data_IF_726390952502
#
_entry.id   IF_726390952502
#
_cell.length_a   1.000
_cell.length_b   1.000
_cell.length_c   1.000
_cell.angle_alpha   90.00
_cell.angle_beta   90.00
_cell.angle_gamma   90.00
#
_symmetry.space_group_name_H-M   'P 1'
#
loop_
_entity.id
_entity.type
_entity.pdbx_description
1 polymer ?
#
# COMPACT_ATOMS: atom_id res chain seq x y z
N UNK A 1 31.33 -0.23 -7.28
CA UNK A 1 30.06 -1.20 -7.57
C UNK A 1 29.08 0.02 -7.08
N UNK A 2 28.15 -0.01 -8.03
CA UNK A 2 26.69 0.52 -7.88
C UNK A 2 25.58 -0.58 -7.68
N UNK A 3 24.71 -0.32 -6.57
CA UNK A 3 23.52 -1.05 -6.14
C UNK A 3 22.05 -0.64 -7.01
N UNK A 4 21.12 -1.45 -7.23
CA UNK A 4 19.91 -1.31 -6.76
C UNK A 4 19.27 -0.61 -5.68
N UNK A 5 17.98 0.08 -6.13
CA UNK A 5 17.71 0.80 -5.02
C UNK A 5 16.33 0.13 -4.53
N UNK A 6 15.65 -0.84 -3.93
CA UNK A 6 14.70 -0.81 -3.21
C UNK A 6 14.11 0.32 -2.24
N UNK A 7 12.81 0.57 -2.51
CA UNK A 7 12.01 1.77 -1.77
C UNK A 7 10.94 1.23 -1.29
N UNK A 8 10.85 1.19 0.25
CA UNK A 8 9.71 0.48 0.94
C UNK A 8 8.44 1.94 1.44
N UNK A 9 7.52 2.28 0.93
CA UNK A 9 6.53 2.55 1.22
C UNK A 9 5.50 2.14 2.65
N UNK A 10 5.92 2.15 3.79
CA UNK A 10 5.46 2.34 5.08
C UNK A 10 4.62 3.12 5.44
N UNK A 11 3.59 2.67 6.64
CA UNK A 11 1.96 3.29 6.77
C UNK A 11 2.56 3.75 8.33
N UNK A 12 2.49 4.07 9.73
CA UNK A 12 2.47 4.45 10.62
C UNK A 12 3.41 4.03 11.44
N UNK A 13 4.46 3.69 11.03
CA UNK A 13 5.40 2.94 10.80
C UNK A 13 6.55 3.76 11.68
N UNK A 14 7.49 3.68 12.64
CA UNK A 14 8.59 4.47 13.10
C UNK A 14 10.03 4.22 13.27
N UNK A 15 9.70 2.48 12.73
CA UNK A 15 11.56 1.44 12.91
C UNK A 15 11.22 0.49 11.66
N UNK A 16 12.35 0.08 11.62
CA UNK A 16 12.49 -1.24 10.84
C UNK A 16 13.02 -1.91 11.67
N UNK A 17 11.77 -2.24 11.95
CA UNK A 17 12.06 -3.65 12.94
C UNK A 17 11.94 -4.94 12.88
N UNK A 18 12.31 -4.92 12.05
CA UNK A 18 11.97 -6.12 10.58
C UNK A 18 13.22 -6.77 10.27
N UNK A 19 14.27 -6.05 10.45
CA UNK A 19 15.64 -6.38 10.71
C UNK A 19 16.80 -6.45 11.75
N UNK A 20 17.11 -7.55 12.04
CA UNK A 20 17.62 -7.82 13.45
C UNK A 20 19.16 -8.59 13.43
N UNK A 21 20.15 -7.61 13.98
CA UNK A 21 21.14 -8.50 14.22
C UNK A 21 21.58 -9.48 14.91
N UNK A 22 20.37 -9.22 15.69
CA UNK A 22 21.31 -10.62 17.12
C UNK A 22 19.80 -11.58 17.30
N UNK A 23 20.23 -12.94 17.44
CA UNK A 23 19.33 -13.33 17.12
C UNK A 23 17.89 -13.20 18.45
N UNK A 24 17.11 -13.62 18.69
CA UNK A 24 16.00 -13.33 19.36
C UNK A 24 15.92 -13.60 21.04
N UNK A 25 15.62 -12.84 20.95
CA UNK A 25 15.05 -12.90 23.28
C UNK A 25 14.90 -14.34 23.86
N UNK A 26 15.72 -14.68 24.36
CA UNK A 26 15.26 -16.55 24.89
C UNK A 26 14.34 -15.60 26.01
N UNK A 27 14.32 -14.29 26.43
CA UNK A 27 13.02 -13.99 27.44
C UNK A 27 12.05 -13.97 27.33
N UNK A 28 11.90 -13.63 25.49
CA UNK A 28 9.79 -13.90 25.19
C UNK A 28 9.34 -15.40 25.04
N UNK A 29 8.28 -15.07 25.08
CA UNK A 29 7.49 -16.48 24.86
C UNK A 29 8.03 -17.53 24.09
N UNK A 30 7.70 -18.86 23.83
CA UNK A 30 8.40 -19.89 23.23
C UNK A 30 7.39 -19.79 21.66
N UNK A 31 7.52 -19.95 20.43
CA UNK A 31 6.28 -19.42 19.43
C UNK A 31 5.60 -21.03 19.58
N UNK A 32 4.30 -20.23 19.58
CA UNK A 32 3.32 -21.80 19.35
C UNK A 32 2.83 -21.10 17.89
N UNK A 33 3.35 -21.68 17.25
CA UNK A 33 2.28 -21.43 15.81
C UNK A 33 1.52 -21.69 15.79
N UNK A 34 0.59 -22.97 16.25
CA UNK A 34 -0.46 -23.36 15.83
C UNK A 34 -1.54 -22.40 16.45
N UNK A 35 -0.79 -21.60 17.55
CA UNK A 35 -2.12 -20.25 18.58
C UNK A 35 -1.69 -19.32 17.53
N UNK A 36 -0.68 -19.26 17.35
CA UNK A 36 -0.56 -17.72 16.24
C UNK A 36 -1.54 -17.69 15.37
N UNK A 37 -1.27 -18.97 14.04
CA UNK A 37 -2.02 -19.63 13.10
C UNK A 37 -3.97 -19.12 13.29
N UNK A 38 -3.82 -19.63 14.10
CA UNK A 38 -5.15 -19.76 14.66
C UNK A 38 -5.81 -18.22 15.63
N UNK A 39 -5.46 -18.00 16.08
CA UNK A 39 -5.56 -16.71 17.05
C UNK A 39 -5.20 -15.19 16.47
N UNK A 40 -4.07 -15.31 15.98
CA UNK A 40 -3.35 -14.04 15.29
C UNK A 40 -3.33 -14.14 13.84
N UNK A 41 -4.62 -13.88 12.83
CA UNK A 41 -4.37 -14.53 12.12
C UNK A 41 -3.48 -13.04 10.80
N UNK A 42 -3.49 -11.91 11.26
CA UNK A 42 -2.77 -10.56 10.70
C UNK A 42 -1.90 -10.36 11.66
N UNK A 43 -1.47 -11.20 12.30
CA UNK A 43 -0.10 -10.92 13.11
C UNK A 43 -0.25 -10.25 14.87
N UNK A 44 0.32 -8.77 14.93
CA UNK A 44 0.37 -8.26 16.31
C UNK A 44 -0.55 -7.61 16.22
N UNK A 45 -1.75 -8.68 17.12
CA UNK A 45 -3.02 -7.61 17.61
C UNK A 45 -3.01 -7.88 19.04
N UNK A 46 -2.57 -7.50 19.76
CA UNK A 46 -2.34 -6.78 21.06
C UNK A 46 -1.80 -8.06 22.36
N UNK A 47 -1.86 -8.28 23.64
CA UNK A 47 -1.17 -9.09 24.25
C UNK A 47 -1.71 -10.77 24.27
N UNK A 48 -2.56 -11.27 23.38
CA UNK A 48 -2.95 -12.35 23.54
C UNK A 48 -1.46 -13.14 22.51
N UNK A 49 -1.04 -12.76 20.90
CA UNK A 49 -0.42 -12.81 20.08
C UNK A 49 0.99 -12.71 20.77
N UNK A 50 0.90 -12.49 21.72
CA UNK A 50 2.60 -11.83 22.30
C UNK A 50 2.79 -13.60 23.70
N UNK A 51 1.63 -13.88 23.82
CA UNK A 51 1.50 -14.90 24.72
C UNK A 51 1.88 -16.22 24.20
N UNK A 52 1.56 -16.11 22.74
CA UNK A 52 1.75 -17.39 21.75
C UNK A 52 3.17 -17.30 21.17
N UNK A 53 4.41 -15.82 21.68
CA UNK A 53 5.54 -16.14 21.32
C UNK A 53 5.55 -15.33 19.68
N UNK A 54 4.44 -14.41 19.43
CA UNK A 54 4.48 -13.67 18.35
C UNK A 54 5.86 -12.97 18.39
N UNK A 55 5.81 -11.86 19.52
CA UNK A 55 7.62 -10.88 18.94
C UNK A 55 8.50 -12.07 19.21
N UNK A 56 8.60 -13.13 19.69
CA UNK A 56 9.84 -14.07 19.37
C UNK A 56 10.18 -14.43 17.98
N UNK A 57 8.80 -15.02 17.37
CA UNK A 57 8.48 -15.09 15.63
C UNK A 57 9.26 -13.78 15.05
N UNK A 58 8.51 -12.82 15.53
CA UNK A 58 9.01 -11.24 14.68
C UNK A 58 10.82 -11.13 14.89
N UNK A 59 11.23 -11.59 15.96
CA UNK A 59 12.54 -10.88 16.35
C UNK A 59 13.57 -12.22 15.56
N UNK A 60 12.87 -13.50 14.95
CA UNK A 60 13.27 -14.60 14.79
C UNK A 60 13.36 -14.34 13.24
N UNK A 61 12.05 -13.60 12.55
CA UNK A 61 12.48 -13.15 11.10
C UNK A 61 13.02 -12.06 10.93
N UNK A 62 13.38 -11.59 11.24
CA UNK A 62 13.99 -10.40 11.70
C UNK A 62 15.76 -10.50 11.72
N UNK A 63 16.41 -11.72 12.18
CA UNK A 63 17.37 -11.90 12.12
C UNK A 63 17.57 -12.84 10.60
N UNK A 64 16.41 -14.01 10.70
CA UNK A 64 16.60 -14.33 9.24
C UNK A 64 16.77 -13.43 8.26
N UNK A 65 16.27 -12.22 8.12
CA UNK A 65 16.53 -11.38 7.37
C UNK A 65 17.99 -10.89 7.49
N UNK A 66 18.26 -10.64 8.67
CA UNK A 66 19.72 -10.18 8.29
C UNK A 66 20.61 -11.32 8.01
N UNK A 67 20.63 -12.26 7.99
CA UNK A 67 21.61 -13.61 8.16
C UNK A 67 21.54 -13.54 5.95
N UNK A 68 20.25 -13.30 5.81
CA UNK A 68 20.36 -13.69 4.26
C UNK A 68 20.85 -12.46 3.78
N UNK A 69 20.40 -11.22 4.22
CA UNK A 69 20.90 -9.76 3.79
C UNK A 69 22.29 -9.94 3.48
N UNK A 70 23.03 -10.32 4.73
CA UNK A 70 24.61 -10.44 4.93
C UNK A 70 25.10 -11.98 4.13
N UNK A 71 24.26 -12.74 3.63
CA UNK A 71 24.98 -13.93 2.86
C UNK A 71 24.84 -13.91 1.84
N UNK A 72 25.90 -15.15 0.95
CA UNK A 72 25.78 -15.17 -0.37
C UNK A 72 24.65 -15.47 -1.07
N UNK A 73 24.13 -15.52 -1.35
CA UNK A 73 22.43 -15.69 -2.16
C UNK A 73 21.02 -14.42 -2.17
N UNK A 74 22.02 -12.99 -1.50
CA UNK A 74 21.27 -12.26 -1.29
C UNK A 74 21.15 -11.05 -2.39
N UNK A 75 20.85 -10.71 -3.67
CA UNK A 75 20.91 -9.27 -3.62
C UNK A 75 21.49 -8.27 -3.28
N UNK A 76 22.67 -7.76 -3.27
CA UNK A 76 23.16 -6.42 -3.09
C UNK A 76 22.72 -5.18 -3.58
N UNK A 77 21.19 -5.07 -2.95
CA UNK A 77 20.71 -4.00 -3.08
C UNK A 77 20.61 -2.42 -1.87
N UNK A 78 20.57 -1.22 -2.15
CA UNK A 78 20.02 -0.12 -1.02
C UNK A 78 18.73 -0.91 -0.73
N UNK A 79 18.59 -0.74 0.66
CA UNK A 79 17.01 -0.72 1.11
C UNK A 79 16.63 1.07 2.01
N UNK A 80 16.01 1.86 0.84
CA UNK A 80 15.40 3.01 1.67
C UNK A 80 13.80 2.38 1.71
N UNK A 81 13.65 3.06 3.21
CA UNK A 81 12.43 3.30 4.41
C UNK A 81 12.15 4.40 4.47
N UNK A 82 10.99 4.73 3.92
CA UNK A 82 10.44 6.35 4.05
C UNK A 82 9.48 6.59 5.08
N UNK A 83 9.59 7.39 5.54
CA UNK A 83 8.06 7.52 6.68
C UNK A 83 8.29 8.96 6.25
N UNK A 84 7.08 9.60 6.09
CA UNK A 84 6.61 11.16 5.66
C UNK A 84 5.17 11.38 6.07
N UNK A 85 5.61 11.59 7.52
CA UNK A 85 4.05 12.34 7.81
C UNK A 85 4.52 13.94 7.55
N UNK A 86 3.27 14.14 7.45
CA UNK A 86 2.77 15.76 7.46
C UNK A 86 2.11 16.32 8.53
N UNK A 87 3.10 17.72 9.03
CA UNK A 87 2.93 18.29 10.28
C UNK A 87 1.18 18.57 10.77
N UNK A 88 0.18 18.35 9.74
CA UNK A 88 -1.42 18.07 10.33
C UNK A 88 -1.63 17.59 9.78
N UNK A 89 -1.53 16.34 8.75
CA UNK A 89 -2.80 15.48 8.34
C UNK A 89 -2.29 14.28 8.49
N UNK A 90 -1.06 13.83 9.52
CA UNK A 90 -0.25 12.44 8.92
C UNK A 90 0.69 12.33 8.00
N UNK A 91 -0.31 11.23 6.99
CA UNK A 91 0.83 10.55 5.92
C UNK A 91 0.45 11.52 4.47
N UNK A 92 1.95 11.77 3.58
CA UNK A 92 1.55 12.16 2.29
C UNK A 92 1.23 11.26 1.30
N UNK A 93 0.81 10.19 1.32
CA UNK A 93 0.85 9.20 0.15
C UNK A 93 1.74 9.39 -0.48
N UNK A 94 3.12 9.99 -0.62
CA UNK A 94 4.09 9.89 -1.10
C UNK A 94 3.87 10.78 -2.56
N UNK A 95 2.50 11.30 -2.62
CA UNK A 95 2.07 12.37 -3.88
C UNK A 95 2.00 14.21 -3.61
N UNK A 96 2.25 14.38 -4.98
CA UNK A 96 2.13 15.95 -4.57
C UNK A 96 0.17 16.13 -3.94
N UNK A 97 0.09 17.17 -3.47
CA UNK A 97 -1.04 17.11 -2.57
C UNK A 97 -1.27 19.02 -2.49
N UNK A 98 -2.61 19.45 -2.99
CA UNK A 98 -2.86 20.82 -2.64
C UNK A 98 -2.85 21.03 -0.78
N UNK A 99 -3.46 20.38 -0.02
CA UNK A 99 -3.16 20.32 1.29
C UNK A 99 -1.56 20.16 1.80
N UNK A 100 -0.81 19.17 1.46
CA UNK A 100 0.51 18.23 1.78
C UNK A 100 1.96 19.14 1.10
N UNK A 101 1.31 19.41 0.15
CA UNK A 101 2.63 19.63 -0.57
C UNK A 101 3.20 19.42 -1.60
N UNK A 102 4.26 19.34 -1.78
CA UNK A 102 5.08 18.39 -3.11
C UNK A 102 5.52 17.36 -2.89
N UNK A 103 4.84 16.00 -1.77
CA UNK A 103 5.99 15.43 -1.19
C UNK A 103 6.28 14.46 -2.53
N UNK A 104 5.60 14.12 -3.31
CA UNK A 104 5.71 13.17 -4.66
C UNK A 104 7.56 13.57 -5.00
N UNK A 105 6.91 14.69 -5.90
CA UNK A 105 8.50 15.45 -6.32
C UNK A 105 9.68 15.26 -5.71
N UNK A 106 9.75 16.13 -4.10
CA UNK A 106 10.60 15.90 -3.08
C UNK A 106 11.20 14.36 -3.08
N UNK A 107 10.34 13.28 -3.03
CA UNK A 107 10.81 12.02 -2.81
C UNK A 107 11.76 11.75 -4.13
N UNK A 108 11.05 11.91 -4.74
CA UNK A 108 11.46 11.39 -6.49
C UNK A 108 12.38 12.11 -7.22
N UNK A 109 12.38 13.01 -6.56
CA UNK A 109 13.42 14.22 -7.75
C UNK A 109 14.72 14.69 -6.33
N UNK A 110 14.47 14.87 -5.02
CA UNK A 110 15.35 15.27 -3.91
C UNK A 110 16.25 13.99 -3.21
N UNK A 111 14.62 13.13 -2.51
CA UNK A 111 15.65 12.07 -1.60
C UNK A 111 16.14 11.39 -2.94
N UNK A 112 15.47 10.60 -3.34
CA UNK A 112 15.90 9.47 -4.35
C UNK A 112 17.18 9.59 -4.69
N UNK A 113 17.50 11.00 -5.81
CA UNK A 113 18.72 11.29 -6.05
C UNK A 113 19.91 11.22 -5.31
N UNK A 114 19.56 11.65 -3.88
CA UNK A 114 20.49 11.98 -3.02
C UNK A 114 20.97 10.53 -2.63
N UNK A 115 19.84 10.19 -2.07
CA UNK A 115 20.39 8.64 -1.95
C UNK A 115 21.53 7.88 -2.73
N UNK A 116 20.87 8.03 -4.04
CA UNK A 116 21.59 6.88 -4.79
C UNK A 116 23.22 7.74 -5.68
N UNK A 117 23.18 9.03 -4.97
CA UNK A 117 24.56 9.80 -5.57
C UNK A 117 25.29 9.50 -4.03
N UNK A 118 25.12 9.30 -3.07
CA UNK A 118 25.92 9.15 -1.75
C UNK A 118 25.90 7.70 -1.44
N UNK A 119 25.15 6.85 -1.57
CA UNK A 119 25.20 5.10 -1.96
C UNK A 119 25.88 4.55 -2.78
N UNK A 120 25.37 5.32 -4.09
CA UNK A 120 25.86 4.29 -5.10
C UNK A 120 24.64 3.89 -5.95
N UNK A 121 23.94 4.52 -6.18
CA UNK A 121 22.95 4.11 -6.68
C UNK A 121 22.92 3.46 -8.34
N UNK A 122 22.32 2.96 -8.80
CA UNK A 122 21.94 2.52 -10.53
C UNK A 122 21.01 3.42 -11.20
N UNK A 123 20.02 4.02 -10.17
CA UNK A 123 18.95 5.11 -11.23
C UNK A 123 18.01 4.05 -11.41
N UNK A 124 16.96 4.70 -11.98
CA UNK A 124 15.40 4.39 -12.52
C UNK A 124 15.71 3.16 -12.82
N UNK A 125 16.56 2.84 -14.00
CA UNK A 125 16.39 1.35 -14.32
C UNK A 125 16.56 0.18 -13.53
N UNK A 126 17.17 0.46 -12.22
CA UNK A 126 17.16 -0.49 -11.12
C UNK A 126 16.56 0.15 -9.68
N UNK A 127 15.54 0.99 -9.77
CA UNK A 127 14.84 1.51 -8.87
C UNK A 127 13.56 0.63 -8.88
N UNK A 128 12.93 0.43 -7.48
CA UNK A 128 11.63 -0.61 -7.10
C UNK A 128 10.90 -0.22 -6.23
N UNK A 129 10.07 -0.10 -6.04
CA UNK A 129 9.07 0.85 -5.03
C UNK A 129 8.25 -0.30 -4.63
N UNK A 130 7.81 -0.83 -2.68
CA UNK A 130 6.59 -1.60 -2.64
C UNK A 130 6.26 -1.17 -1.08
N UNK A 131 5.05 -1.32 -1.35
CA UNK A 131 4.19 -1.27 0.25
C UNK A 131 3.35 -2.34 0.47
N UNK A 132 2.31 -2.21 1.33
CA UNK A 132 1.35 -2.59 2.06
C UNK A 132 0.44 -1.70 2.02
N UNK A 133 -1.40 -2.02 1.98
CA UNK A 133 -2.16 -1.11 2.27
C UNK A 133 -2.01 0.50 1.95
N UNK A 134 -1.74 1.32 2.67
CA UNK A 134 -1.80 2.79 2.19
C UNK A 134 0.10 3.04 1.36
N UNK A 135 1.02 2.32 1.90
CA UNK A 135 2.22 1.84 1.27
C UNK A 135 1.94 1.06 0.32
N UNK A 136 1.04 0.36 -0.09
CA UNK A 136 0.57 -0.29 -1.59
C UNK A 136 0.19 0.48 -2.50
N UNK A 137 -1.16 1.37 -2.31
CA UNK A 137 -0.93 2.49 -3.03
C UNK A 137 -0.31 3.81 -3.45
N UNK A 138 0.68 3.69 -2.39
CA UNK A 138 1.77 5.33 -2.50
C UNK A 138 2.86 4.04 -3.73
N UNK A 139 3.07 2.70 -3.57
CA UNK A 139 3.82 1.90 -4.24
C UNK A 139 3.50 2.30 -6.06
N UNK A 140 2.02 1.96 -6.33
CA UNK A 140 1.20 2.22 -7.09
C UNK A 140 1.39 3.78 -7.96
N UNK A 141 1.04 4.45 -7.06
CA UNK A 141 0.67 5.80 -7.09
C UNK A 141 2.03 6.41 -7.58
N UNK A 142 3.18 6.16 -6.62
CA UNK A 142 4.64 6.70 -7.49
C UNK A 142 5.28 6.23 -8.43
N UNK A 143 4.63 4.75 -9.28
CA UNK A 143 4.98 3.78 -10.73
C UNK A 143 4.25 4.46 -11.27
N UNK A 144 3.10 5.39 -11.08
CA UNK A 144 1.95 5.62 -12.12
C UNK A 144 2.54 6.96 -12.50
N UNK A 145 2.81 8.01 -11.33
CA UNK A 145 2.85 9.19 -11.33
C UNK A 145 3.96 9.90 -11.85
N UNK A 146 5.05 8.64 -11.66
CA UNK A 146 7.08 8.92 -12.19
C UNK A 146 7.58 7.80 -13.21
N UNK A 147 6.67 7.10 -13.89
CA UNK A 147 6.72 5.70 -14.50
C UNK A 147 8.28 5.82 -15.34
N UNK A 148 8.78 6.89 -15.60
CA UNK A 148 10.29 6.76 -16.34
C UNK A 148 11.57 7.01 -15.15
N UNK A 149 10.75 7.22 -13.69
CA UNK A 149 11.72 7.48 -12.50
C UNK A 149 12.22 6.20 -11.40
N UNK A 150 10.75 5.30 -11.84
CA UNK A 150 10.66 3.66 -11.33
C UNK A 150 10.87 2.69 -12.26
N UNK A 151 11.40 1.63 -11.99
CA UNK A 151 11.19 -0.05 -12.86
C UNK A 151 11.03 -1.05 -11.91
N UNK A 152 9.72 -0.81 -11.48
CA UNK A 152 8.90 -2.35 -11.16
C UNK A 152 8.38 -1.39 -9.32
N UNK A 153 6.71 -1.96 -9.44
CA UNK A 153 5.79 -1.75 -8.40
C UNK A 153 5.12 -3.00 -7.77
N UNK A 154 5.43 -3.46 -6.21
CA UNK A 154 5.02 -4.37 -5.87
C UNK A 154 3.91 -3.78 -4.77
N UNK A 155 2.38 -3.77 -4.87
CA UNK A 155 1.57 -3.47 -4.45
C UNK A 155 0.35 -3.91 -3.42
N UNK A 156 0.55 -4.58 -1.93
CA UNK A 156 0.00 -5.54 -1.76
C UNK A 156 -1.17 -4.86 -1.03
N UNK A 157 -2.57 -5.38 -1.11
CA UNK A 157 -3.91 -5.28 -0.52
C UNK A 157 -3.68 -3.40 -0.33
N UNK A 158 -3.47 -2.78 -1.98
CA UNK A 158 -3.39 -1.27 -1.65
C UNK A 158 -5.16 -0.51 -1.25
N UNK A 159 -4.41 0.45 -0.78
CA UNK A 159 -5.75 1.36 -0.49
C UNK A 159 -6.36 1.34 -1.97
N UNK A 160 -8.09 2.54 -1.94
CA UNK A 160 -8.70 1.92 -2.88
C UNK A 160 -7.85 2.66 -3.94
N UNK A 161 -7.40 2.08 -5.23
CA UNK A 161 -6.58 2.77 -6.63
C UNK A 161 -7.75 2.79 -7.73
N UNK A 162 -9.16 2.61 -7.46
CA UNK A 162 -10.05 2.81 -8.06
C UNK A 162 -11.31 3.17 -7.18
N UNK A 163 -11.86 4.62 -7.54
CA UNK A 163 -12.70 5.51 -6.58
C UNK A 163 -14.01 4.62 -6.85
N UNK A 164 -14.27 4.12 -7.78
CA UNK A 164 -15.94 3.24 -8.21
C UNK A 164 -15.80 2.16 -7.24
N UNK A 165 -14.76 1.79 -6.51
CA UNK A 165 -14.97 0.85 -4.78
C UNK A 165 -14.05 1.52 -4.17
N UNK A 166 -14.79 2.82 -3.59
CA UNK A 166 -13.70 3.61 -2.37
C UNK A 166 -14.12 2.93 -1.16
N UNK A 167 -13.34 1.83 -1.06
CA UNK A 167 -13.87 0.43 -0.33
C UNK A 167 -15.16 -0.07 -0.64
N UNK A 168 -16.38 0.25 0.12
CA UNK A 168 -17.57 -0.54 -0.39
C UNK A 168 -18.61 0.63 -1.24
N UNK A 169 -17.89 2.06 -1.27
CA UNK A 169 -18.73 3.09 -1.93
C UNK A 169 -18.18 3.32 -3.47
N UNK A 170 -18.97 3.70 -4.17
CA UNK A 170 -18.96 4.09 -5.51
C UNK A 170 -19.07 5.79 -5.41
N UNK A 171 -17.84 6.70 -5.05
CA UNK A 171 -18.14 7.96 -5.05
C UNK A 171 -18.38 8.83 -6.61
N UNK A 172 -18.50 8.06 -7.51
CA UNK A 172 -19.10 8.55 -8.83
C UNK A 172 -20.63 8.42 -9.07
N UNK A 173 -21.15 7.68 -8.43
CA UNK A 173 -22.26 7.43 -8.61
C UNK A 173 -23.60 7.01 -7.39
N UNK A 174 -22.42 6.72 -6.33
CA UNK A 174 -23.76 7.11 -5.46
C UNK A 174 -23.99 8.11 -4.39
N UNK A 175 -25.16 8.40 -4.22
CA UNK A 175 -25.56 9.64 -3.87
C UNK A 175 -24.98 9.68 -2.04
N UNK A 176 -24.75 8.27 -1.25
CA UNK A 176 -24.58 8.84 0.21
C UNK A 176 -23.56 7.60 0.32
N UNK A 177 -22.47 7.84 1.36
CA UNK A 177 -21.22 7.19 1.59
C UNK A 177 -21.72 6.23 2.87
N UNK A 178 -22.67 6.39 3.54
CA UNK A 178 -22.99 5.50 4.69
C UNK A 178 -23.93 4.74 4.49
N UNK A 179 -24.96 4.70 3.41
CA UNK A 179 -26.54 3.57 2.93
C UNK A 179 -25.77 3.21 1.68
N UNK A 180 -26.42 2.08 1.63
CA UNK A 180 -26.88 1.87 -0.44
C UNK A 180 -28.71 1.70 -0.22
N UNK A 181 -29.04 2.67 -1.11
CA UNK A 181 -30.46 2.29 -1.33
C UNK A 181 -30.89 1.57 -2.40
N UNK A 182 -31.71 0.40 -2.09
CA UNK A 182 -32.11 -0.22 -2.33
C UNK A 182 -33.77 -0.19 -2.62
N UNK A 183 -34.65 -0.85 -3.45
CA UNK A 183 -36.05 -0.80 -3.32
C UNK A 183 -36.93 -1.18 -2.46
N UNK A 184 -36.82 -1.86 -1.43
CA UNK A 184 -37.16 -2.06 -0.53
C UNK A 184 -36.79 -1.34 1.07
N UNK A 185 -35.65 -1.08 1.04
CA UNK A 185 -34.92 -0.88 2.54
C UNK A 185 -33.54 -0.06 1.50
N UNK A 186 -33.22 0.72 2.94
CA UNK A 186 -31.65 1.14 3.13
C UNK A 186 -30.96 0.77 3.86
N UNK A 187 -29.82 -0.08 3.59
CA UNK A 187 -28.93 -0.77 3.96
C UNK A 187 -27.01 0.44 4.62
N UNK A 188 -27.34 0.22 5.75
CA UNK A 188 -25.92 0.75 6.17
C UNK A 188 -25.00 -0.18 5.48
N UNK A 189 -23.64 0.82 4.82
CA UNK A 189 -22.44 0.52 4.17
C UNK A 189 -21.34 0.04 4.88
N UNK A 190 -20.88 -1.40 5.00
CA UNK A 190 -20.00 -1.86 5.98
C UNK A 190 -18.52 -1.41 5.43
N UNK A 191 -17.50 -0.50 6.21
CA UNK A 191 -16.28 -0.13 6.47
C UNK A 191 -15.15 -1.26 6.99
N UNK A 192 -15.76 -2.33 7.79
CA UNK A 192 -14.81 -3.17 7.27
C UNK A 192 -15.55 -4.54 8.27
N UNK A 193 -14.94 -5.29 7.38
CA UNK A 193 -15.57 -6.92 7.78
C UNK A 193 -14.59 -8.14 8.28
N UNK A 194 -15.22 -9.00 9.15
CA UNK A 194 -14.44 -10.54 9.72
C UNK A 194 -14.33 -11.19 8.30
N UNK A 195 -13.40 -12.02 8.72
CA UNK A 195 -13.20 -13.30 7.98
C UNK A 195 -14.33 -14.00 6.81
N UNK A 196 -15.51 -13.91 8.24
CA UNK A 196 -17.36 -14.32 7.59
C UNK A 196 -17.56 -13.73 6.29
N UNK A 197 -17.06 -11.85 6.26
CA UNK A 197 -18.32 -11.22 5.67
C UNK A 197 -18.86 -10.54 6.55
N UNK A 198 -18.89 -10.72 7.66
CA UNK A 198 -19.70 -10.20 8.67
C UNK A 198 -19.23 -8.64 8.89
N UNK A 199 -20.25 -7.65 8.84
CA UNK A 199 -19.65 -5.99 9.34
C UNK A 199 -19.18 -6.23 10.47
N UNK A 200 -18.11 -5.62 10.98
CA UNK A 200 -17.98 -5.53 11.94
C UNK A 200 -17.83 -3.76 12.58
N UNK A 201 -18.10 -2.89 11.43
CA UNK A 201 -17.87 -1.53 11.06
C UNK A 201 -18.55 -1.01 10.21
N UNK A 202 -19.47 0.00 10.52
CA UNK A 202 -19.92 0.84 9.27
C UNK A 202 -19.26 1.77 9.01
N UNK A 203 -19.56 2.21 7.54
CA UNK A 203 -19.17 3.63 7.10
C UNK A 203 -19.08 5.20 7.67
N UNK A 204 -20.76 4.65 8.97
CA UNK A 204 -21.22 5.77 9.63
C UNK A 204 -20.11 6.17 10.91
N UNK A 205 -20.15 4.70 11.18
CA UNK A 205 -19.09 4.64 12.54
C UNK A 205 -18.05 4.79 12.87
N UNK A 206 -17.20 4.29 11.69
CA UNK A 206 -15.74 4.71 11.17
C UNK A 206 -15.49 6.36 11.36
N UNK A 207 -16.76 6.81 10.54
CA UNK A 207 -16.59 8.54 10.41
C UNK A 207 -16.65 9.53 11.65
N UNK A 208 -17.67 8.27 12.23
CA UNK A 208 -17.92 9.36 13.28
C UNK A 208 -17.23 9.03 14.49
N UNK A 209 -16.39 8.60 14.30
CA UNK A 209 -14.80 7.68 15.24
C UNK A 209 -14.01 9.19 15.14
N UNK A 210 -13.74 9.22 13.60
CA UNK A 210 -12.21 10.29 13.65
C UNK A 210 -13.14 11.98 13.80
N UNK A 211 -14.93 11.93 13.77
CA UNK A 211 -15.30 13.43 14.43
C UNK A 211 -14.83 14.08 15.38
N UNK A 212 -14.92 12.63 16.28
CA UNK A 212 -14.57 12.73 17.81
C UNK A 212 -13.31 13.34 18.02
N UNK A 213 -11.85 12.27 17.30
CA UNK A 213 -10.81 12.57 17.01
C UNK A 213 -9.85 13.94 16.64
N UNK A 214 -10.59 14.41 15.67
CA UNK A 214 -10.44 15.56 15.15
C UNK A 214 -11.39 16.34 14.44
N UNK A 215 -10.98 17.19 13.97
CA UNK A 215 -11.64 18.36 12.91
C UNK A 215 -10.90 18.73 11.82
N UNK A 216 -10.93 18.98 10.79
CA UNK A 216 -10.97 19.67 9.64
C UNK A 216 -9.99 18.83 9.05
N UNK A 217 -10.45 17.16 8.89
CA UNK A 217 -9.32 15.61 8.28
C UNK A 217 -8.26 15.89 9.07
N UNK A 218 -8.11 16.09 10.18
CA UNK A 218 -6.98 15.96 10.83
C UNK A 218 -6.90 15.01 12.37
N UNK A 219 -7.76 13.95 12.25
CA UNK A 219 -7.78 12.70 13.25
C UNK A 219 -6.88 11.60 13.52
N UNK A 220 -6.83 11.97 11.96
CA UNK A 220 -4.97 10.96 11.75
C UNK A 220 -5.77 9.27 11.94
N UNK A 221 -7.12 9.42 11.56
CA UNK A 221 -7.74 8.21 10.60
C UNK A 221 -7.80 8.32 9.49
N UNK A 222 -8.03 6.98 9.07
CA UNK A 222 -7.48 6.47 7.50
C UNK A 222 -8.68 7.61 6.37
N UNK A 223 -9.85 8.02 6.92
CA UNK A 223 -10.79 8.70 5.88
C UNK A 223 -10.34 10.21 5.77
N UNK A 224 -10.01 10.77 7.36
CA UNK A 224 -9.23 12.05 7.21
C UNK A 224 -8.21 12.28 6.39
N UNK A 225 -7.12 11.55 6.40
CA UNK A 225 -5.56 11.06 5.84
C UNK A 225 -6.40 11.40 4.23
N UNK A 226 -7.24 10.40 3.70
CA UNK A 226 -7.80 10.52 1.98
C UNK A 226 -7.93 11.94 1.63
N UNK A 227 -9.09 12.27 2.58
CA UNK A 227 -9.45 13.44 2.39
C UNK A 227 -8.33 15.06 2.01
N UNK A 228 -7.37 14.62 3.06
CA UNK A 228 -6.09 15.81 2.70
C UNK A 228 -5.41 15.50 1.61
N UNK A 229 -4.87 14.31 1.38
CA UNK A 229 -4.14 13.94 0.30
C UNK A 229 -4.92 14.68 -0.85
N UNK A 230 -5.96 13.69 -1.10
CA UNK A 230 -6.85 13.36 -2.23
C UNK A 230 -7.58 15.01 -2.21
N UNK A 231 -8.20 15.43 -1.74
CA UNK A 231 -9.03 16.56 -1.85
C UNK A 231 -8.54 17.75 -2.45
N UNK A 232 -9.44 18.68 -2.82
CA UNK A 232 -9.08 20.34 -2.76
C UNK A 232 -8.55 20.61 -2.11
N UNK A 233 -8.39 21.96 -1.34
CA UNK A 233 -8.26 23.00 -0.84
C UNK A 233 -9.37 23.62 -0.51
N UNK A 234 -10.46 24.14 0.56
CA UNK A 234 -11.30 24.65 0.89
C UNK A 234 -11.02 26.13 0.85
N UNK A 235 -12.23 26.76 0.55
CA UNK A 235 -12.00 28.49 1.04
C UNK A 235 -11.44 28.78 2.48
N UNK A 236 -12.02 27.73 3.13
CA UNK A 236 -11.29 27.78 4.93
C UNK A 236 -9.93 27.04 5.02
N UNK A 237 -9.34 27.08 3.94
CA UNK A 237 -7.58 26.63 4.21
C UNK A 237 -7.28 25.15 4.74
N UNK A 238 -8.73 24.29 4.44
CA UNK A 238 -8.65 22.81 5.08
C UNK A 238 -8.95 22.08 3.74
N UNK A 239 -8.99 20.90 3.72
CA UNK A 239 -9.42 20.46 3.24
C UNK A 239 -11.20 20.08 2.28
N UNK A 240 -11.39 20.09 1.26
CA UNK A 240 -12.56 19.79 1.37
C UNK A 240 -13.40 18.30 1.56
N UNK A 241 -14.52 17.66 1.75
CA UNK A 241 -15.06 16.97 2.32
C UNK A 241 -15.44 16.38 1.15
N UNK A 242 -15.00 14.91 1.35
CA UNK A 242 -15.44 14.15 -0.19
C UNK A 242 -17.15 13.68 -0.10
N UNK A 243 -17.61 14.15 1.19
CA UNK A 243 -18.80 13.92 1.88
C UNK A 243 -18.90 14.36 3.28
N UNK A 244 -20.24 14.72 3.57
CA UNK A 244 -20.67 15.27 4.61
C UNK A 244 -20.48 14.45 5.81
N UNK A 245 -19.48 14.27 6.66
CA UNK A 245 -19.31 13.41 7.90
C UNK A 245 -20.53 12.84 8.62
N UNK A 246 -21.52 13.88 8.20
CA UNK A 246 -22.91 13.65 9.54
C UNK A 246 -23.72 12.96 8.72
N UNK A 247 -24.22 13.15 7.38
CA UNK A 247 -25.26 12.48 6.74
C UNK A 247 -24.92 11.69 5.88
N UNK A 248 -22.99 11.52 5.05
CA UNK A 248 -22.50 11.04 3.93
C UNK A 248 -23.22 11.20 2.68
N UNK A 249 -23.61 12.80 2.63
CA UNK A 249 -23.97 13.25 1.24
C UNK A 249 -22.67 13.52 0.44
N UNK A 250 -22.27 12.70 -0.80
CA UNK A 250 -21.38 12.98 -1.41
C UNK A 250 -21.32 13.80 -1.93
N UNK A 251 -19.97 15.05 -2.36
CA UNK A 251 -20.03 16.00 -2.84
C UNK A 251 -19.08 15.72 -4.58
N UNK A 252 -20.15 15.45 -5.48
CA UNK A 252 -20.02 15.16 -6.61
C UNK A 252 -18.71 16.03 -7.74
N UNK A 253 -18.79 17.24 -6.96
CA UNK A 253 -17.49 18.37 -7.36
C UNK A 253 -16.40 17.84 -6.76
N UNK A 254 -16.12 17.43 -5.56
CA UNK A 254 -14.85 16.32 -5.15
C UNK A 254 -14.57 15.38 -5.35
N UNK A 255 -15.61 14.72 -5.46
CA UNK A 255 -15.17 12.99 -6.45
C UNK A 255 -15.19 13.70 -7.94
N UNK A 256 -15.14 14.54 -8.42
CA UNK A 256 -14.59 14.36 -9.75
C UNK A 256 -12.96 14.94 -9.91
N UNK A 257 -12.62 15.72 -8.84
CA UNK A 257 -11.36 16.28 -8.63
C UNK A 257 -10.58 14.85 -7.92
N UNK A 258 -11.02 13.97 -7.14
CA UNK A 258 -10.34 12.79 -6.78
C UNK A 258 -10.19 12.05 -8.13
N UNK A 259 -11.07 11.97 -8.96
CA UNK A 259 -10.82 10.85 -10.21
C UNK A 259 -10.10 10.84 -10.79
N UNK A 260 -10.03 12.48 -11.37
CA UNK A 260 -9.10 13.30 -12.71
C UNK A 260 -7.34 13.65 -11.79
N UNK A 261 -7.49 13.37 -10.71
CA UNK A 261 -5.81 13.68 -10.32
C UNK A 261 -5.68 12.08 -9.18
N UNK A 262 -6.62 11.44 -8.24
CA UNK A 262 -6.24 9.95 -7.57
C UNK A 262 -6.64 8.89 -8.07
N UNK A 263 -7.34 8.67 -8.95
CA UNK A 263 -8.00 7.70 -9.01
C UNK A 263 -6.73 6.83 -10.52
N UNK A 264 -5.92 5.78 -9.77
CA UNK A 264 -4.94 5.53 -10.21
C UNK A 264 -5.42 4.67 -11.68
N UNK A 265 -6.36 4.03 -11.29
CA UNK A 265 -7.17 3.06 -12.59
C UNK A 265 -7.60 3.89 -13.51
N UNK A 266 -8.09 5.20 -13.16
CA UNK A 266 -8.82 5.95 -14.06
C UNK A 266 -7.47 6.99 -14.85
N UNK A 267 -6.50 6.90 -14.37
CA UNK A 267 -5.52 7.87 -15.07
C UNK A 267 -4.59 7.09 -15.78
N UNK A 268 -4.88 5.84 -15.23
CA UNK A 268 -3.91 4.45 -16.81
C UNK A 268 -4.99 4.59 -18.06
N UNK A 269 -6.67 4.11 -17.34
CA UNK A 269 -7.45 4.47 -18.57
C UNK A 269 -7.70 5.29 -19.74
N UNK A 270 -6.98 6.64 -18.67
CA UNK A 270 -7.12 7.99 -19.69
C UNK A 270 -6.29 8.44 -20.64
N UNK A 271 -4.89 7.80 -19.83
CA UNK A 271 -3.77 8.01 -20.09
C UNK A 271 -2.83 7.08 -21.39
N UNK A 272 -3.56 5.95 -21.24
CA UNK A 272 -2.68 4.22 -21.38
C UNK A 272 -2.06 4.56 -22.39
N UNK A 273 -2.30 5.48 -23.70
CA UNK A 273 -1.48 5.75 -24.79
C UNK A 273 -0.27 5.83 -24.87
N UNK A 274 -0.15 7.09 -23.21
CA UNK A 274 1.62 7.55 -23.42
C UNK A 274 1.93 6.94 -21.90
N UNK A 275 0.99 6.45 -20.94
CA UNK A 275 1.27 5.21 -19.78
C UNK A 275 1.91 4.28 -19.83
N UNK A 276 1.36 3.58 -20.61
CA UNK A 276 1.16 1.89 -20.98
C UNK A 276 2.92 2.10 -21.47
N UNK A 277 3.26 2.54 -22.29
CA UNK A 277 4.85 1.82 -22.99
C UNK A 277 5.80 1.99 -21.66
N UNK A 278 5.54 2.84 -20.94
CA UNK A 278 6.21 3.39 -19.54
C UNK A 278 6.02 1.89 -18.41
N UNK A 279 4.72 1.62 -18.51
CA UNK A 279 4.51 1.05 -17.63
C UNK A 279 4.35 -0.71 -17.36
N UNK A 280 4.49 -0.85 -18.81
CA UNK A 280 4.40 -2.37 -19.12
C UNK A 280 5.85 -3.31 -18.22
N UNK A 281 4.59 -4.19 -17.85
CA UNK A 281 5.92 -5.40 -17.00
C UNK A 281 6.29 -5.07 -15.53
N UNK A 282 6.02 -3.68 -15.44
CA UNK A 282 6.23 -3.23 -13.96
C UNK A 282 5.10 -3.11 -12.52
N UNK A 283 4.13 -3.80 -13.07
CA UNK A 283 2.79 -3.35 -12.02
C UNK A 283 2.90 -4.78 -11.46
N UNK A 284 2.69 -5.13 -10.26
CA UNK A 284 2.37 -6.43 -9.25
C UNK A 284 1.22 -5.92 -8.41
N UNK A 285 0.24 -6.69 -8.17
CA UNK A 285 -0.64 -5.91 -7.36
C UNK A 285 -1.22 -7.95 -6.47
N UNK A 286 -1.07 -7.30 -5.26
CA UNK A 286 -1.48 -8.41 -4.73
C UNK A 286 -2.53 -8.18 -3.44
N UNK A 287 -3.89 -9.02 -3.51
CA UNK A 287 -4.46 -9.23 -2.52
C UNK A 287 -5.40 -10.11 -1.93
N UNK A 288 -6.03 -10.18 -0.63
CA UNK A 288 -6.34 -11.24 -0.14
C UNK A 288 -8.10 -11.08 -0.55
N UNK A 289 -8.76 -12.09 -0.88
CA UNK A 289 -10.10 -12.09 -1.31
C UNK A 289 -11.51 -11.99 -0.40
N UNK A 290 -10.72 -11.91 1.11
CA UNK A 290 -11.64 -11.36 1.96
C UNK A 290 -10.74 -10.35 2.50
N UNK A 291 -10.13 -9.68 2.03
CA UNK A 291 -9.92 -7.90 2.29
C UNK A 291 -10.66 -7.75 3.64
N UNK A 292 -10.29 -7.31 4.92
CA UNK A 292 -11.27 -6.84 5.55
C UNK A 292 -12.27 -5.36 5.68
N UNK A 293 -11.05 -4.48 5.01
CA UNK A 293 -11.63 -3.10 3.90
C UNK A 293 -12.12 -3.46 3.00
N UNK A 294 -12.21 -4.30 1.98
CA UNK A 294 -12.94 -4.54 0.57
C UNK A 294 -11.71 -4.02 -0.08
N UNK A 295 -10.70 -3.66 0.04
CA UNK A 295 -9.53 -3.38 -0.91
C UNK A 295 -9.57 -4.35 -2.01
N UNK A 296 -10.14 -5.32 -2.46
CA UNK A 296 -9.78 -6.33 -3.74
C UNK A 296 -10.96 -6.06 -4.39
N UNK A 297 -12.14 -5.09 -3.75
CA UNK A 297 -12.62 -4.62 -4.67
C UNK A 297 -12.30 -3.61 -6.12
N UNK A 298 -11.66 -2.54 -5.53
CA UNK A 298 -11.16 -2.14 -6.59
C UNK A 298 -9.88 -2.44 -7.12
N UNK A 299 -8.85 -3.57 -6.95
CA UNK A 299 -8.28 -4.25 -7.26
C UNK A 299 -8.70 -5.44 -8.95
N UNK A 300 -10.01 -5.80 -8.76
CA UNK A 300 -10.63 -6.61 -9.49
C UNK A 300 -11.31 -5.73 -10.46
N UNK A 301 -11.35 -4.53 -10.35
CA UNK A 301 -11.54 -3.47 -11.26
C UNK A 301 -10.38 -3.05 -11.94
N UNK A 302 -9.07 -2.91 -11.72
CA UNK A 302 -7.61 -2.69 -12.07
C UNK A 302 -7.43 -3.98 -12.91
N UNK A 303 -7.75 -5.27 -12.54
CA UNK A 303 -7.67 -6.37 -13.11
C UNK A 303 -8.00 -6.67 -14.71
N UNK A 304 -9.33 -5.98 -14.87
CA UNK A 304 -10.46 -6.14 -15.53
C UNK A 304 -9.39 -5.12 -16.10
N UNK A 305 -9.40 -3.77 -16.24
CA UNK A 305 -8.73 -2.66 -16.88
C UNK A 305 -7.11 -3.31 -17.73
N UNK A 306 -6.49 -4.05 -16.73
CA UNK A 306 -5.06 -4.34 -16.95
C UNK A 306 -5.21 -5.31 -18.28
N UNK A 307 -6.07 -6.25 -17.77
CA UNK A 307 -6.27 -7.46 -19.11
C UNK A 307 -6.64 -6.67 -20.21
N UNK A 308 -7.60 -5.66 -20.04
CA UNK A 308 -8.38 -5.12 -21.37
C UNK A 308 -7.31 -4.60 -21.99
N UNK A 309 -5.90 -4.40 -21.72
CA UNK A 309 -4.93 -3.47 -22.68
C UNK A 309 -4.47 -4.59 -23.80
N UNK A 310 -4.13 -3.40 -24.91
CA UNK A 310 -3.58 -4.19 -26.06
C UNK A 310 -2.44 -3.50 -26.74
N UNK A 311 -2.72 -2.06 -26.58
CA UNK A 311 -1.31 -1.09 -27.48
C UNK A 311 -0.84 -0.12 -26.13
N UNK A 312 0.26 -0.40 -25.35
CA UNK A 312 0.62 -1.98 -25.07
C UNK A 312 -0.27 -3.02 -24.41
N UNK A 313 -0.11 -4.63 -23.89
CA UNK A 313 -0.37 -4.84 -22.99
C UNK A 313 0.32 -4.50 -21.88
N UNK A 314 -0.40 -4.44 -20.61
CA UNK A 314 0.03 -3.82 -19.69
C UNK A 314 1.22 -4.99 -18.82
N UNK A 315 1.25 -6.31 -19.31
CA UNK A 315 2.24 -7.35 -18.79
C UNK A 315 2.11 -7.21 -17.68
N UNK A 316 0.94 -7.18 -16.61
CA UNK A 316 0.42 -6.99 -15.04
C UNK A 316 0.66 -8.41 -14.45
N UNK A 317 0.89 -8.39 -13.28
CA UNK A 317 0.95 -9.45 -12.72
C UNK A 317 -0.33 -8.73 -11.01
N UNK A 318 -1.40 -9.96 -11.24
CA UNK A 318 -2.55 -9.64 -10.37
C UNK A 318 -2.72 -11.00 -9.87
N UNK A 319 -2.25 -11.30 -7.94
CA UNK A 319 -2.33 -11.97 -7.44
C UNK A 319 -3.48 -12.25 -6.20
N UNK A 320 -3.88 -13.39 -6.06
CA UNK A 320 -5.22 -13.11 -5.13
C UNK A 320 -4.97 -14.19 -4.05
N UNK A 321 -5.04 -14.20 -2.72
CA UNK A 321 -4.77 -15.14 -1.71
C UNK A 321 -6.53 -15.41 -1.20
N UNK A 322 -6.49 -16.63 -1.60
CA UNK A 322 -8.09 -17.45 -1.61
C UNK A 322 -9.12 -16.86 -0.78
N UNK A 323 -8.93 -16.95 0.76
CA UNK A 323 -9.12 -16.53 1.72
C UNK A 323 -9.16 -15.80 2.46
N UNK A 324 -7.44 -14.97 2.02
CA UNK A 324 -6.85 -14.59 3.11
C UNK A 324 -7.31 -13.17 2.95
N UNK A 325 -7.46 -12.27 4.33
CA UNK A 325 -7.87 -10.68 5.44
C UNK A 325 -7.17 -9.53 4.36
N UNK A 326 -6.87 -9.11 4.86
CA UNK A 326 -5.84 -7.85 5.04
C UNK A 326 -4.78 -7.77 4.78
N UNK A 327 -4.28 -7.19 3.86
CA UNK A 327 -2.73 -7.11 3.53
C UNK A 327 -1.94 -8.75 3.41
N UNK A 328 -2.89 -9.33 3.13
CA UNK A 328 -1.97 -10.77 2.04
C UNK A 328 -0.90 -10.94 1.02
N UNK A 329 0.04 -10.99 0.88
CA UNK A 329 1.35 -10.48 0.16
C UNK A 329 1.82 -11.24 -1.05
N UNK A 330 0.67 -12.20 -1.29
CA UNK A 330 1.39 -13.05 -2.67
C UNK A 330 1.82 -14.17 -2.00
N UNK A 331 1.72 -14.82 -0.94
CA UNK A 331 3.09 -15.99 -0.08
C UNK A 331 1.61 -16.85 -0.14
N UNK A 332 1.40 -17.97 -0.99
CA UNK A 332 0.55 -19.29 -1.23
C UNK A 332 1.06 -19.83 -0.24
N UNK A 333 2.57 -20.05 0.44
CA UNK A 333 3.01 -21.44 1.49
C UNK A 333 2.79 -21.10 2.68
N UNK A 334 2.98 -19.82 3.26
CA UNK A 334 2.53 -19.35 4.55
C UNK A 334 1.12 -18.67 4.98
N UNK A 335 0.61 -18.87 6.47
CA UNK A 335 0.02 -18.01 6.56
C UNK A 335 0.19 -16.72 6.65
N UNK A 336 -1.03 -15.70 6.91
CA UNK A 336 -0.60 -14.39 6.60
C UNK A 336 0.07 -13.37 7.89
N UNK A 337 0.15 -14.05 9.03
CA UNK A 337 0.70 -13.88 10.74
C UNK A 337 2.17 -14.25 10.12
N UNK A 338 2.48 -15.28 9.26
CA UNK A 338 4.13 -15.40 9.09
C UNK A 338 4.41 -15.17 7.70
N UNK A 339 3.35 -14.97 6.54
CA UNK A 339 3.86 -14.20 5.68
C UNK A 339 4.77 -12.54 5.65
N UNK A 340 3.90 -11.85 6.19
CA UNK A 340 3.65 -10.85 6.61
C UNK A 340 5.48 -10.24 7.16
N UNK A 341 5.98 -11.37 7.92
CA UNK A 341 6.96 -11.17 8.79
C UNK A 341 8.56 -11.15 7.76
N UNK A 342 7.84 -11.34 6.46
CA UNK A 342 9.11 -11.93 5.08
C UNK A 342 8.97 -12.00 4.02
N UNK A 343 7.92 -10.65 4.28
CA UNK A 343 7.93 -9.86 2.80
C UNK A 343 8.62 -8.84 2.10
N UNK A 344 9.89 -8.42 2.84
CA UNK A 344 10.78 -7.39 2.49
C UNK A 344 12.22 -8.33 1.93
N UNK A 345 12.49 -9.70 2.19
CA UNK A 345 13.40 -10.43 1.49
C UNK A 345 12.71 -10.75 0.25
N UNK A 346 11.76 -11.07 0.23
CA UNK A 346 10.80 -11.69 -0.77
C UNK A 346 10.23 -10.84 -2.08
N UNK A 347 10.10 -9.75 -1.77
CA UNK A 347 10.03 -8.79 -2.35
C UNK A 347 10.97 -8.10 -3.36
N UNK A 348 12.02 -7.78 -2.27
CA UNK A 348 13.51 -7.54 -3.00
C UNK A 348 14.12 -8.44 -3.78
N UNK A 349 13.96 -10.01 -3.89
CA UNK A 349 14.72 -10.72 -4.44
C UNK A 349 13.59 -10.82 -6.07
N UNK A 350 11.98 -10.76 -5.80
CA UNK A 350 11.15 -10.27 -6.63
C UNK A 350 11.67 -8.88 -7.61
N UNK A 351 11.57 -7.94 -6.80
CA UNK A 351 12.16 -6.71 -7.83
C UNK A 351 13.97 -7.01 -8.39
N UNK A 352 14.73 -7.31 -7.65
CA UNK A 352 16.09 -8.11 -8.39
C UNK A 352 15.61 -8.39 -9.76
N UNK A 353 15.37 -9.78 -9.23
CA UNK A 353 14.75 -10.53 -10.32
C UNK A 353 13.86 -9.96 -12.01
N UNK A 354 13.33 -8.85 -11.43
CA UNK A 354 12.68 -7.93 -12.42
C UNK A 354 13.95 -6.67 -13.20
N UNK A 355 14.46 -6.34 -12.56
CA UNK A 355 15.94 -5.46 -12.80
C UNK A 355 16.87 -6.22 -14.26
N UNK A 356 16.90 -7.52 -13.44
CA UNK A 356 17.75 -8.69 -13.88
C UNK A 356 17.23 -8.87 -15.63
N UNK A 357 16.06 -8.99 -15.78
CA UNK A 357 15.60 -9.17 -16.68
C UNK A 357 15.35 -7.42 -17.58
N UNK A 358 15.25 -7.10 -17.34
CA UNK A 358 15.01 -5.06 -17.81
C UNK A 358 16.18 -4.54 -17.76
N UNK A 359 17.63 -5.02 -17.45
CA UNK A 359 18.85 -4.48 -16.88
C UNK A 359 19.37 -3.52 -18.41
N UNK A 360 19.54 -2.49 -17.90
CA UNK A 360 20.21 -1.26 -19.16
C UNK A 360 21.61 -1.15 -18.70
N UNK A 361 22.16 -1.44 -17.92
CA UNK A 361 23.70 -1.36 -17.25
C UNK A 361 23.98 -2.61 -16.36
N UNK A 362 25.33 -2.55 -16.31
CA UNK A 362 25.92 -4.02 -15.34
C UNK A 362 25.13 -4.31 -14.15
N UNK A 363 25.07 -5.49 -14.46
CA UNK A 363 24.64 -6.35 -13.43
C UNK A 363 25.38 -7.19 -12.28
N UNK A 364 26.95 -7.01 -12.97
CA UNK A 364 27.73 -8.27 -12.02
C UNK A 364 28.41 -7.97 -10.46
N UNK A 365 27.78 -6.32 -10.58
CA UNK A 365 28.18 -5.84 -8.88
C UNK A 365 27.42 -6.35 -7.95
N UNK A 366 26.23 -6.31 -8.32
CA UNK A 366 25.03 -6.72 -7.35
C UNK A 366 23.99 -7.97 -7.16
N UNK A 367 24.25 -8.52 -8.38
CA UNK A 367 24.07 -10.22 -8.31
C UNK A 367 25.15 -10.58 -7.76
N UNK A 368 25.12 -11.99 -7.25
CA UNK A 368 25.95 -12.86 -6.58
C UNK A 368 25.72 -14.38 -7.36
#
# INVERSE_FOLDING_TARGET
AHYPLAIYHGHFQTDVSDFRETPPDPKLAAVNMDSIIARCPNGHEGDLCTKFGYDRLQQQKGYEFYKEWTGPGFPRVLLLIIQHPTPYYDDSYAVNSENNGPYGDAITNELVPYVESHYRGLGAWARGVYGGSTGGWEALGVQVKYPEDYNGAIANCPDPIDFRAFTTVNIYRDGNAYVSEGPWRTTPRPAERDYFGRTRVTMAQSNQKELVLGTHSRSGGQWDIWEAVFSPVGADGYPKRIYDKRTGVIDTTVAAYWRDNYDLVHIMQRDWATLGPKLRGKITLNVGRSDNFFLNDAVYLAEDFLKSTKNPPADAVVDYGARDEHCWSGDHENPNAVSRLTYHPRFIKQLAAHWLKTAKGDTTSWRY
#
